data_IF_379403958376
#
_entry.id   IF_379403958376
#
_cell.length_a   1.000
_cell.length_b   1.000
_cell.length_c   1.000
_cell.angle_alpha   90.00
_cell.angle_beta   90.00
_cell.angle_gamma   90.00
#
_symmetry.space_group_name_H-M   'P 1'
#
loop_
_entity.id
_entity.type
_entity.pdbx_description
1 polymer ?
#
# COMPACT_ATOMS: atom_id res chain seq x y z
N UNK A 1 -3.31 -15.34 18.69
CA UNK A 1 -3.71 -14.42 19.27
C UNK A 1 -2.96 -13.76 20.33
N UNK A 2 -1.98 -12.49 20.59
CA UNK A 2 -1.48 -11.71 21.39
C UNK A 2 -2.36 -11.01 21.81
N UNK A 3 -2.12 -10.62 23.33
CA UNK A 3 -2.90 -10.30 23.78
C UNK A 3 -1.96 -8.75 24.20
N UNK A 4 -2.54 -7.50 24.45
CA UNK A 4 -1.56 -6.16 25.14
C UNK A 4 -2.07 -6.12 26.25
N UNK A 5 -1.10 -5.44 27.10
CA UNK A 5 -1.30 -5.24 28.46
C UNK A 5 -2.73 -4.40 28.91
N UNK A 6 -3.29 -3.81 27.68
CA UNK A 6 -4.84 -3.50 28.06
C UNK A 6 -6.08 -4.78 28.08
N UNK A 7 -5.47 -5.53 27.86
CA UNK A 7 -6.54 -6.95 27.14
C UNK A 7 -6.80 -7.00 26.31
N UNK A 8 -6.55 -6.03 25.19
CA UNK A 8 -6.98 -6.23 23.79
C UNK A 8 -6.22 -7.13 22.81
N UNK A 9 -6.87 -8.05 22.25
CA UNK A 9 -6.48 -9.42 21.55
C UNK A 9 -6.37 -8.90 20.12
N UNK A 10 -4.96 -9.10 19.69
CA UNK A 10 -4.83 -8.84 18.25
C UNK A 10 -4.08 -10.17 17.38
N UNK A 11 -3.94 -10.10 15.98
CA UNK A 11 -3.67 -11.13 15.10
C UNK A 11 -2.55 -9.97 13.92
N UNK A 12 -1.40 -10.87 14.90
CA UNK A 12 -0.38 -10.50 13.15
C UNK A 12 -0.61 -11.19 12.09
N UNK A 13 -0.69 -10.96 10.74
CA UNK A 13 -0.77 -11.35 9.54
C UNK A 13 0.78 -10.89 9.01
N UNK A 14 1.57 -11.58 8.55
CA UNK A 14 3.05 -11.18 7.97
C UNK A 14 3.10 -12.15 6.62
N UNK A 15 3.57 -11.36 5.52
CA UNK A 15 4.43 -11.95 4.64
C UNK A 15 5.84 -11.45 4.54
N UNK A 16 6.83 -12.60 4.41
CA UNK A 16 8.35 -11.72 4.50
C UNK A 16 9.54 -12.93 3.98
N UNK A 17 10.50 -12.98 3.94
CA UNK A 17 11.58 -13.65 3.10
C UNK A 17 12.15 -14.65 4.57
N UNK A 18 12.98 -15.64 3.70
CA UNK A 18 13.92 -15.98 4.74
C UNK A 18 14.50 -15.54 5.85
N UNK A 19 15.58 -14.02 4.94
CA UNK A 19 15.83 -12.93 5.76
C UNK A 19 15.30 -12.05 5.90
N UNK A 20 16.06 -11.24 7.04
CA UNK A 20 15.18 -10.46 7.81
C UNK A 20 15.10 -9.20 7.38
N UNK A 21 15.41 -9.05 6.03
CA UNK A 21 15.52 -7.74 5.24
C UNK A 21 14.27 -7.22 4.44
N UNK A 22 13.21 -8.12 4.45
CA UNK A 22 11.79 -7.35 3.95
C UNK A 22 11.05 -7.92 4.70
N UNK A 23 9.79 -7.13 4.39
CA UNK A 23 8.30 -7.89 5.26
C UNK A 23 7.02 -6.81 5.17
N UNK A 24 5.76 -7.06 5.23
CA UNK A 24 4.55 -6.09 5.26
C UNK A 24 3.45 -7.11 6.23
N UNK A 25 2.97 -6.68 6.99
CA UNK A 25 1.66 -7.34 7.95
C UNK A 25 1.04 -6.00 8.15
N UNK A 26 -0.16 -6.83 8.67
CA UNK A 26 -1.63 -6.41 9.21
C UNK A 26 -1.31 -6.83 10.45
N UNK A 27 -1.53 -5.95 11.47
CA UNK A 27 -1.92 -6.13 12.44
C UNK A 27 -3.70 -6.16 13.02
N UNK A 28 -4.07 -6.59 13.47
CA UNK A 28 -5.84 -6.91 13.26
C UNK A 28 -6.74 -7.20 14.90
N UNK A 29 -7.29 -6.02 15.05
CA UNK A 29 -7.95 -6.42 16.31
C UNK A 29 -8.86 -7.67 16.51
N UNK A 30 -9.57 -8.00 17.18
CA UNK A 30 -10.73 -9.31 17.05
C UNK A 30 -12.42 -8.81 16.30
N UNK A 31 -12.12 -7.68 15.89
CA UNK A 31 -13.57 -6.63 15.52
C UNK A 31 -13.10 -6.70 14.10
N UNK A 32 -12.22 -6.64 13.20
CA UNK A 32 -11.69 -6.53 12.48
C UNK A 32 -11.24 -8.11 11.85
N UNK A 33 -11.03 -8.79 12.83
CA UNK A 33 -9.99 -9.87 12.36
C UNK A 33 -11.38 -11.03 11.63
N UNK A 34 -12.66 -10.72 12.79
CA UNK A 34 -14.19 -11.56 12.17
C UNK A 34 -14.50 -10.91 11.35
N UNK A 35 -14.26 -9.84 10.44
CA UNK A 35 -14.68 -8.89 9.32
C UNK A 35 -13.64 -9.55 8.12
N UNK A 36 -12.65 -9.70 8.35
CA UNK A 36 -11.34 -10.52 7.03
C UNK A 36 -11.97 -11.70 6.91
N UNK A 37 -12.45 -11.36 5.49
CA UNK A 37 -12.99 -13.13 4.64
C UNK A 37 -11.60 -13.38 3.92
N UNK A 38 -10.45 -13.09 3.61
CA UNK A 38 -9.38 -13.31 2.48
C UNK A 38 -8.33 -12.89 3.05
N UNK A 39 -7.19 -13.46 3.28
CA UNK A 39 -6.34 -12.98 2.70
C UNK A 39 -5.04 -13.58 2.03
N UNK A 40 -4.65 -12.72 1.04
CA UNK A 40 -3.55 -13.22 0.28
C UNK A 40 -2.22 -12.85 0.55
N UNK A 41 -1.29 -14.13 0.23
CA UNK A 41 0.18 -13.87 1.10
C UNK A 41 0.85 -13.73 -0.51
N UNK A 42 1.38 -12.65 -1.00
CA UNK A 42 1.80 -12.45 -2.78
C UNK A 42 3.31 -13.09 -2.55
N UNK A 43 4.05 -11.68 -2.18
CA UNK A 43 5.41 -11.99 -1.95
C UNK A 43 5.83 -11.21 -0.45
N UNK A 44 6.91 -11.08 -0.28
CA UNK A 44 7.98 -11.25 1.17
C UNK A 44 7.86 -9.43 0.93
N UNK A 45 7.29 -8.73 -0.25
CA UNK A 45 6.91 -7.22 -0.29
C UNK A 45 5.60 -7.07 -0.63
N UNK A 46 4.65 -7.71 -0.63
CA UNK A 46 3.13 -7.67 -0.81
C UNK A 46 2.34 -8.93 0.11
N UNK A 47 1.29 -8.25 0.97
CA UNK A 47 0.09 -8.45 1.25
C UNK A 47 -0.83 -8.18 1.07
N UNK A 48 -1.98 -8.73 0.66
CA UNK A 48 -3.69 -8.14 0.76
C UNK A 48 -4.53 -9.17 1.69
N UNK A 49 -5.59 -7.92 1.71
CA UNK A 49 -6.51 -8.16 2.93
C UNK A 49 -8.03 -7.82 2.56
N UNK A 50 -9.07 -8.55 2.86
CA UNK A 50 -10.42 -8.67 2.45
C UNK A 50 -11.42 -8.47 3.21
N UNK A 51 -11.88 -7.46 3.34
CA UNK A 51 -12.70 -6.96 4.55
C UNK A 51 -14.13 -6.76 4.49
N UNK A 52 -14.83 -7.19 5.17
CA UNK A 52 -16.43 -6.77 5.09
C UNK A 52 -16.62 -5.88 5.53
N UNK A 53 -17.33 -4.65 4.90
CA UNK A 53 -17.68 -3.36 5.23
C UNK A 53 -18.62 -3.07 4.71
N UNK A 54 -19.71 -1.45 5.44
CA UNK A 54 -20.35 -1.22 4.77
C UNK A 54 -20.38 0.72 4.29
N UNK A 55 -20.62 0.82 3.10
CA UNK A 55 -21.26 0.41 1.98
C UNK A 55 -20.78 -0.27 1.12
N UNK A 56 -19.27 -0.74 0.97
CA UNK A 56 -18.75 -1.75 0.17
C UNK A 56 -17.79 -2.29 0.46
N UNK A 57 -17.24 -3.89 0.79
CA UNK A 57 -16.30 -4.45 0.60
C UNK A 57 -14.85 -3.80 1.18
N UNK A 58 -13.64 -4.15 1.60
CA UNK A 58 -12.68 -3.16 1.48
C UNK A 58 -11.63 -4.39 0.82
N UNK A 59 -10.93 -3.83 -0.14
CA UNK A 59 -9.50 -4.80 -0.74
C UNK A 59 -8.32 -3.79 -0.51
N UNK A 60 -7.48 -4.35 0.67
CA UNK A 60 -6.53 -3.52 1.05
C UNK A 60 -5.27 -4.40 0.55
N UNK A 61 -4.48 -3.75 -0.51
CA UNK A 61 -2.92 -3.84 -0.35
C UNK A 61 -2.24 -3.46 0.57
N UNK A 62 -0.94 -3.95 0.76
CA UNK A 62 -0.06 -3.43 1.82
C UNK A 62 1.28 -3.93 1.32
N UNK A 63 1.77 -2.71 0.58
CA UNK A 63 3.32 -2.81 -0.09
C UNK A 63 4.69 -2.21 0.72
N UNK A 64 5.31 -2.62 -0.02
CA UNK A 64 6.95 -2.21 0.54
C UNK A 64 7.82 -2.37 -0.77
N UNK A 65 7.97 -0.89 -1.58
CA UNK A 65 8.83 -1.32 -2.90
C UNK A 65 10.15 -1.45 -2.68
N UNK A 66 10.79 -2.06 -3.60
CA UNK A 66 12.38 -1.87 -3.91
C UNK A 66 12.67 -0.37 -3.53
N UNK A 67 14.35 -0.43 -3.31
CA UNK A 67 14.75 0.89 -2.74
C UNK A 67 15.30 1.24 -4.13
N UNK A 68 15.65 2.82 -4.18
CA UNK A 68 15.95 3.77 -5.95
C UNK A 68 17.67 2.65 -5.79
N UNK A 69 17.99 2.26 -5.38
CA UNK A 69 19.71 1.16 -5.53
C UNK A 69 19.19 -0.35 -6.21
N UNK A 70 17.94 -0.72 -5.73
CA UNK A 70 17.43 -2.14 -5.92
C UNK A 70 17.91 -2.17 -7.66
N UNK A 71 18.02 -2.91 -8.30
CA UNK A 71 17.90 -3.99 -10.11
C UNK A 71 16.81 -3.52 -10.36
N UNK A 72 16.70 -3.21 -11.15
CA UNK A 72 15.87 -3.20 -12.14
C UNK A 72 14.51 -4.04 -12.62
N UNK A 73 15.11 -5.16 -12.61
CA UNK A 73 14.58 -6.71 -12.15
C UNK A 73 13.56 -7.09 -11.50
N UNK A 74 14.36 -6.58 -10.20
CA UNK A 74 13.44 -6.63 -8.68
C UNK A 74 12.37 -5.69 -8.70
N UNK A 75 12.43 -4.24 -9.49
CA UNK A 75 11.27 -2.87 -9.66
C UNK A 75 10.34 -3.78 -10.44
N UNK A 76 10.68 -3.95 -11.40
CA UNK A 76 9.60 -4.44 -12.42
C UNK A 76 8.80 -5.78 -12.26
N UNK A 77 9.18 -6.56 -11.23
CA UNK A 77 9.03 -7.69 -10.92
C UNK A 77 7.56 -7.95 -9.16
N UNK A 78 8.40 -6.30 -8.35
CA UNK A 78 6.94 -5.54 -7.61
C UNK A 78 6.08 -5.33 -8.20
N UNK A 79 6.04 -4.48 -9.31
CA UNK A 79 4.88 -4.02 -10.18
C UNK A 79 4.27 -4.37 -10.92
N UNK A 80 4.69 -5.76 -11.45
CA UNK A 80 3.86 -7.43 -12.13
C UNK A 80 3.49 -7.44 -11.13
N UNK A 81 3.62 -7.82 -9.87
CA UNK A 81 2.78 -8.68 -8.33
C UNK A 81 1.66 -7.87 -8.59
N UNK A 82 2.16 -6.80 -8.20
CA UNK A 82 1.08 -5.54 -7.85
C UNK A 82 -0.30 -5.82 -8.99
N UNK A 83 0.22 -5.42 -9.82
CA UNK A 83 -0.54 -5.37 -11.17
C UNK A 83 -1.41 -6.85 -10.83
N UNK A 84 -0.76 -7.79 -10.52
CA UNK A 84 -1.23 -9.24 -10.88
C UNK A 84 -2.56 -8.76 -9.69
N UNK A 85 -2.03 -8.45 -8.35
CA UNK A 85 -2.64 -8.47 -7.04
C UNK A 85 -4.11 -7.68 -7.02
N UNK A 86 -3.91 -6.52 -7.90
CA UNK A 86 -5.18 -5.80 -8.26
C UNK A 86 -5.83 -6.79 -8.75
N UNK A 87 -6.01 -7.23 -10.16
CA UNK A 87 -6.80 -8.22 -10.84
C UNK A 87 -7.40 -9.19 -9.67
N UNK A 88 -7.40 -9.20 -8.52
CA UNK A 88 -8.29 -10.01 -7.19
C UNK A 88 -9.39 -9.25 -7.30
N UNK A 89 -9.39 -7.75 -7.23
CA UNK A 89 -10.14 -6.97 -6.70
C UNK A 89 -11.63 -7.77 -7.75
N UNK A 90 -12.73 -7.57 -7.25
CA UNK A 90 -14.04 -7.56 -7.42
C UNK A 90 -14.61 -6.06 -7.42
N UNK A 91 -15.90 -6.83 -8.44
CA UNK A 91 -16.35 -5.07 -8.89
C UNK A 91 -16.48 -4.71 -7.84
N UNK A 92 -17.44 -4.64 -7.01
CA UNK A 92 -18.01 -3.93 -5.74
C UNK A 92 -16.99 -3.80 -4.41
N UNK A 93 -15.99 -4.33 -4.33
CA UNK A 93 -14.88 -3.84 -3.56
C UNK A 93 -14.32 -2.80 -3.71
N UNK A 94 -14.16 -1.85 -3.05
CA UNK A 94 -13.17 -0.30 -3.08
C UNK A 94 -11.62 -0.98 -2.18
N UNK A 95 -10.90 -0.25 -3.49
CA UNK A 95 -9.66 -0.80 -3.66
C UNK A 95 -8.36 -0.09 -2.63
N UNK A 96 -7.95 -0.37 -1.95
CA UNK A 96 -7.08 0.69 -1.26
C UNK A 96 -5.63 0.15 -1.39
N UNK A 97 -4.88 0.80 -1.62
CA UNK A 97 -3.33 0.31 -1.90
C UNK A 97 -2.36 1.29 -1.00
N UNK A 98 -1.57 0.83 0.21
CA UNK A 98 -1.62 1.23 1.15
C UNK A 98 0.24 0.54 1.23
N UNK A 99 1.01 1.72 1.75
CA UNK A 99 2.48 1.01 1.81
C UNK A 99 3.47 2.09 2.03
N UNK A 100 4.90 2.06 1.60
CA UNK A 100 6.19 2.59 1.58
C UNK A 100 6.43 1.93 0.14
N UNK A 101 6.20 3.07 -0.54
CA UNK A 101 6.59 3.09 -2.31
C UNK A 101 8.55 3.56 -2.15
N UNK A 102 8.97 4.19 -1.27
CA UNK A 102 9.87 4.48 -1.36
C UNK A 102 10.07 5.64 -2.43
N UNK A 103 9.20 6.26 -2.65
CA UNK A 103 8.94 7.27 -4.10
C UNK A 103 7.98 9.14 -3.61
N UNK A 104 9.07 10.07 -4.21
CA UNK A 104 8.50 10.88 -4.05
C UNK A 104 8.41 11.79 -5.49
N UNK A 105 6.66 12.05 -5.71
CA UNK A 105 5.95 12.12 -6.55
C UNK A 105 5.42 13.84 -7.11
N UNK A 106 6.40 14.90 -5.84
CA UNK A 106 6.68 16.14 -5.95
C UNK A 106 5.43 16.85 -5.59
N UNK A 107 5.59 17.92 -5.77
CA UNK A 107 4.44 18.76 -5.12
C UNK A 107 3.53 19.77 -6.48
N UNK A 108 3.65 19.01 -7.79
CA UNK A 108 2.93 19.13 -8.80
C UNK A 108 1.71 18.76 -9.17
N UNK A 109 0.60 18.75 -9.36
CA UNK A 109 -0.22 18.65 -10.19
C UNK A 109 -0.53 17.52 -10.91
N UNK A 110 -0.56 16.65 -11.52
CA UNK A 110 -0.57 15.83 -12.61
C UNK A 110 -2.10 15.10 -12.47
N UNK A 111 -2.88 15.73 -13.36
CA UNK A 111 -4.28 15.13 -13.72
C UNK A 111 -5.13 15.28 -12.49
N UNK A 112 -5.81 13.93 -12.35
CA UNK A 112 -6.70 13.22 -11.37
C UNK A 112 -5.55 12.20 -10.16
N UNK A 113 -4.07 12.03 -10.87
CA UNK A 113 -3.04 11.06 -10.34
C UNK A 113 -2.95 11.38 -8.92
N UNK A 114 -1.73 13.17 -9.27
CA UNK A 114 -0.96 13.43 -7.99
C UNK A 114 -1.86 15.18 -7.71
N UNK A 115 -2.18 15.04 -6.65
CA UNK A 115 -2.77 16.53 -6.19
C UNK A 115 -1.95 17.52 -5.72
N UNK A 116 -2.24 18.67 -5.75
CA UNK A 116 -1.49 19.95 -4.98
C UNK A 116 -0.56 19.64 -4.01
N UNK A 117 -0.75 19.31 -3.45
CA UNK A 117 -0.25 19.25 -1.71
C UNK A 117 0.70 18.38 -1.64
N UNK A 118 1.01 17.49 -3.16
CA UNK A 118 2.59 17.00 -2.57
C UNK A 118 3.84 17.72 -2.06
N UNK A 119 4.73 16.80 -1.79
CA UNK A 119 6.00 17.61 -1.17
C UNK A 119 7.39 17.20 -1.90
N UNK A 120 8.21 17.93 -2.27
CA UNK A 120 9.64 17.91 -2.53
C UNK A 120 9.39 17.52 -3.96
N UNK A 121 10.75 17.17 -4.46
CA UNK A 121 10.84 17.30 -5.94
C UNK A 121 11.04 15.74 -6.13
N UNK A 122 10.13 15.82 -7.58
CA UNK A 122 9.91 14.12 -7.96
C UNK A 122 11.20 13.16 -8.09
N UNK A 123 11.25 11.78 -7.90
CA UNK A 123 12.53 10.76 -8.18
C UNK A 123 11.68 10.01 -9.21
N UNK A 124 12.87 9.35 -9.52
CA UNK A 124 12.68 7.97 -10.52
C UNK A 124 11.51 6.95 -9.97
N UNK A 125 11.64 6.63 -9.14
CA UNK A 125 10.89 5.72 -8.15
C UNK A 125 8.94 6.72 -8.33
N UNK A 126 9.23 7.42 -7.85
CA UNK A 126 7.97 8.94 -8.60
C UNK A 126 7.23 8.88 -9.36
N UNK A 127 8.22 8.93 -10.84
CA UNK A 127 7.71 8.53 -11.74
C UNK A 127 7.27 7.07 -12.81
N UNK A 128 7.96 5.93 -11.44
CA UNK A 128 7.04 4.87 -11.60
C UNK A 128 5.90 4.58 -10.74
N UNK A 129 5.71 4.97 -9.86
CA UNK A 129 4.63 5.26 -9.09
C UNK A 129 3.07 5.82 -9.75
N UNK A 130 3.81 7.28 -10.57
CA UNK A 130 2.42 8.10 -11.03
C UNK A 130 2.21 7.22 -12.19
N UNK A 131 3.35 6.35 -13.01
CA UNK A 131 2.86 5.95 -14.32
C UNK A 131 1.50 4.41 -13.91
N UNK A 132 2.09 3.74 -13.05
CA UNK A 132 1.71 2.35 -12.46
C UNK A 132 0.25 2.94 -11.96
N UNK A 133 0.13 4.30 -11.33
CA UNK A 133 -1.46 4.81 -10.63
C UNK A 133 -2.49 5.15 -12.33
N UNK A 134 -1.53 6.00 -12.85
CA UNK A 134 -2.72 6.41 -14.45
C UNK A 134 -2.39 5.31 -14.95
N UNK A 135 -2.05 3.65 -15.20
CA UNK A 135 -2.26 3.04 -15.45
C UNK A 135 -3.18 1.81 -14.72
N UNK A 136 -3.56 2.01 -13.62
CA UNK A 136 -4.13 1.34 -12.39
C UNK A 136 -5.57 2.26 -12.78
N UNK A 137 -5.55 3.50 -12.50
CA UNK A 137 -7.17 4.81 -12.11
C UNK A 137 -6.74 4.64 -10.88
N UNK A 138 -5.78 5.11 -10.50
CA UNK A 138 -5.41 4.99 -8.77
C UNK A 138 -4.69 6.36 -8.96
N UNK A 139 -5.33 7.05 -7.64
CA UNK A 139 -4.68 8.28 -7.27
C UNK A 139 -3.93 8.13 -6.10
N UNK A 140 -3.14 9.31 -5.69
CA UNK A 140 -2.06 9.57 -4.71
C UNK A 140 -2.60 9.94 -3.33
N UNK A 141 -3.64 9.62 -2.81
CA UNK A 141 -4.23 9.94 -1.92
C UNK A 141 -3.67 11.09 -1.38
N UNK A 142 -2.87 10.64 0.04
CA UNK A 142 -2.02 11.88 0.53
C UNK A 142 -1.62 13.19 -0.21
N UNK A 143 -1.31 13.32 -1.01
CA UNK A 143 -1.08 14.52 -2.13
C UNK A 143 -2.47 15.47 -2.17
N UNK A 144 -3.55 14.80 -2.05
CA UNK A 144 -4.72 15.78 -2.19
C UNK A 144 -5.55 16.53 -1.09
N UNK A 145 -4.71 16.48 0.00
CA UNK A 145 -5.38 17.19 1.29
C UNK A 145 -4.87 18.18 1.77
N UNK A 146 -4.59 19.32 2.05
CA UNK A 146 -4.05 20.16 2.47
C UNK A 146 -3.62 19.74 3.89
N UNK A 147 -2.43 19.95 4.43
CA UNK A 147 -1.57 19.59 5.50
C UNK A 147 -0.62 20.61 6.09
N UNK A 148 -0.38 20.25 7.00
CA UNK A 148 1.45 21.10 7.33
C UNK A 148 2.76 20.18 6.73
N UNK A 149 3.50 21.44 6.09
CA UNK A 149 4.11 20.22 5.86
C UNK A 149 5.27 19.77 6.32
N UNK A 150 5.03 19.15 7.53
CA UNK A 150 6.04 18.74 8.37
C UNK A 150 5.01 17.37 8.49
N UNK A 151 3.60 17.14 8.35
CA UNK A 151 2.84 15.90 8.09
C UNK A 151 2.82 15.81 6.51
N UNK A 152 2.82 16.27 5.54
CA UNK A 152 2.93 15.54 4.10
C UNK A 152 4.37 14.80 3.87
N UNK A 153 5.29 14.49 4.61
CA UNK A 153 6.40 13.14 4.57
C UNK A 153 6.12 12.31 5.19
N UNK A 154 6.49 11.02 4.89
CA UNK A 154 6.76 9.71 5.95
C UNK A 154 7.80 9.85 6.54
N UNK A 155 8.93 9.80 5.43
CA UNK A 155 10.17 9.48 5.30
C UNK A 155 11.66 10.43 4.80
#
# INVERSE_FOLDING_TARGET
>A
MTTLPAGDKFRTIHSGGNTSRKGVAFILNSKTLNRANNILLISERIIALKIKADPADLFIIQCYAPNLDSAEEEKEAFYDDLRKTIKHKKFQEVLVLIGDFNAKVGNQKIDDIVGPFGLGTKNDPGDLLINFCLESKLFICNTWFEQKESARHTW
#
